data_IF_512011837205
#
_entry.id   IF_512011837205
#
_cell.length_a   1.000
_cell.length_b   1.000
_cell.length_c   1.000
_cell.angle_alpha   90.00
_cell.angle_beta   90.00
_cell.angle_gamma   90.00
#
_symmetry.space_group_name_H-M   'P 1'
#
loop_
_entity.id
_entity.type
_entity.pdbx_description
1 polymer ?
#
# COMPACT_ATOMS: atom_id res chain seq x y z
N UNK A 1 35.67 -8.56 26.31
CA UNK A 1 34.20 -7.79 26.69
C UNK A 1 34.14 -6.46 25.94
N UNK A 2 33.42 -6.16 25.64
CA UNK A 2 33.46 -4.68 24.57
C UNK A 2 32.85 -3.87 25.98
N UNK A 3 33.44 -2.35 25.79
CA UNK A 3 33.17 -1.75 26.54
C UNK A 3 32.01 -1.47 26.54
N UNK A 4 30.56 -1.42 25.95
CA UNK A 4 29.19 -1.48 25.66
C UNK A 4 28.41 -2.20 26.84
N UNK A 5 29.44 -3.29 27.23
CA UNK A 5 28.90 -4.31 27.89
C UNK A 5 28.78 -4.09 29.36
N UNK A 6 30.00 -2.63 29.77
CA UNK A 6 30.01 -1.98 30.97
C UNK A 6 28.70 -1.49 31.93
N UNK A 7 28.71 -2.13 33.42
CA UNK A 7 27.47 -1.43 34.28
C UNK A 7 27.40 -0.13 34.06
N UNK A 8 28.47 1.00 34.16
CA UNK A 8 28.54 1.95 34.01
C UNK A 8 27.79 2.62 32.62
N UNK A 9 27.81 1.88 31.52
CA UNK A 9 26.66 1.73 30.37
C UNK A 9 25.82 1.41 30.12
N UNK A 10 25.43 0.35 30.56
CA UNK A 10 23.97 -0.46 30.50
C UNK A 10 23.68 -0.04 31.32
N UNK A 11 23.61 0.57 32.62
CA UNK A 11 22.62 0.88 34.04
C UNK A 11 22.00 2.34 33.30
N UNK A 12 22.78 3.31 32.60
CA UNK A 12 22.26 4.44 32.08
C UNK A 12 21.71 4.64 31.03
N UNK A 13 21.94 3.35 30.15
CA UNK A 13 21.14 3.08 29.04
C UNK A 13 19.46 2.83 29.05
N UNK A 14 19.58 1.55 29.93
CA UNK A 14 18.65 1.12 30.22
C UNK A 14 17.15 2.17 31.25
N UNK A 15 17.71 2.71 31.88
CA UNK A 15 17.42 4.33 32.24
C UNK A 15 16.69 4.83 31.14
N UNK A 16 17.22 5.25 29.99
CA UNK A 16 17.57 6.09 28.77
C UNK A 16 15.70 5.45 28.18
N UNK A 17 15.92 4.44 28.26
CA UNK A 17 15.38 3.12 27.26
C UNK A 17 13.54 3.10 28.31
N UNK A 18 14.18 2.68 28.93
CA UNK A 18 12.84 2.95 29.94
C UNK A 18 11.94 4.01 30.36
N UNK A 19 12.72 5.43 30.27
CA UNK A 19 12.32 6.54 30.54
C UNK A 19 11.31 6.37 29.16
N UNK A 20 11.98 6.55 27.92
CA UNK A 20 11.35 6.71 27.00
C UNK A 20 10.05 5.65 26.58
N UNK A 21 10.54 4.73 26.60
CA UNK A 21 9.22 3.85 26.84
C UNK A 21 7.58 4.31 27.51
N UNK A 22 8.21 4.83 28.70
CA UNK A 22 7.76 5.05 29.93
C UNK A 22 6.86 6.47 29.80
N UNK A 23 7.89 7.49 28.42
CA UNK A 23 7.19 8.70 28.11
C UNK A 23 5.96 8.78 26.89
N UNK A 24 6.52 7.12 26.03
CA UNK A 24 5.43 6.82 25.20
C UNK A 24 4.47 6.19 25.18
N UNK A 25 4.43 5.46 26.81
CA UNK A 25 3.20 4.20 27.08
C UNK A 25 2.45 5.40 28.24
N UNK A 26 2.71 6.56 28.91
CA UNK A 26 2.66 6.93 29.74
C UNK A 26 1.37 8.25 29.19
N UNK A 27 2.74 9.00 28.70
CA UNK A 27 1.78 10.30 28.02
C UNK A 27 1.32 9.85 26.84
N UNK A 28 1.38 9.11 26.05
CA UNK A 28 -0.09 8.72 25.25
C UNK A 28 0.56 10.11 24.15
N UNK A 29 1.36 10.43 23.77
CA UNK A 29 1.55 12.04 23.02
C UNK A 29 0.67 11.64 21.74
N UNK A 30 -0.39 12.24 21.48
CA UNK A 30 -1.35 11.95 20.33
C UNK A 30 -0.47 12.49 18.80
N UNK A 31 -0.70 11.26 18.49
CA UNK A 31 -0.15 11.18 16.73
C UNK A 31 -0.60 12.64 16.49
N UNK A 32 0.11 12.88 15.97
CA UNK A 32 -0.42 14.41 14.99
C UNK A 32 -1.16 14.02 13.94
N UNK A 33 -2.41 13.93 13.87
CA UNK A 33 -3.21 13.54 13.02
C UNK A 33 -3.02 14.46 12.09
N UNK A 34 -2.52 13.80 11.20
CA UNK A 34 -2.21 14.80 9.95
C UNK A 34 -3.20 14.86 8.78
N UNK A 35 -3.99 16.21 8.99
CA UNK A 35 -5.09 16.36 8.11
C UNK A 35 -5.13 15.45 6.73
N UNK A 36 -5.81 14.69 6.03
CA UNK A 36 -6.05 13.76 4.82
C UNK A 36 -6.27 15.05 3.73
N UNK A 37 -5.22 14.68 3.44
CA UNK A 37 -5.07 15.91 2.13
C UNK A 37 -6.08 15.20 0.83
N UNK A 38 -7.26 15.14 1.35
CA UNK A 38 -8.74 15.04 0.11
C UNK A 38 -8.53 16.18 -0.94
N UNK A 39 -8.29 16.13 -2.18
CA UNK A 39 -8.52 16.90 -2.86
C UNK A 39 -9.48 16.16 -3.91
N UNK A 40 -10.55 16.57 -4.31
CA UNK A 40 -11.40 15.65 -5.19
C UNK A 40 -10.77 15.55 -6.76
N UNK A 41 -10.96 14.58 -7.03
CA UNK A 41 -10.82 14.34 -8.69
C UNK A 41 -11.39 14.99 -9.44
N UNK A 42 -10.95 15.64 -10.19
CA UNK A 42 -11.45 16.67 -10.83
C UNK A 42 -11.99 15.92 -12.65
N UNK A 43 -13.10 16.33 -12.52
CA UNK A 43 -14.14 15.80 -14.14
C UNK A 43 -12.99 16.27 -15.24
N UNK A 44 -13.08 14.98 -16.03
CA UNK A 44 -12.35 15.19 -17.54
C UNK A 44 -13.58 15.41 -18.25
N UNK A 45 -14.61 15.25 -18.18
CA UNK A 45 -15.98 15.05 -18.69
C UNK A 45 -17.22 15.88 -18.03
N UNK A 46 -18.01 16.62 -18.52
CA UNK A 46 -18.74 17.34 -17.52
C UNK A 46 -20.60 16.87 -17.72
N UNK A 47 -20.41 15.76 -18.19
CA UNK A 47 -21.73 15.38 -19.32
C UNK A 47 -22.03 14.20 -18.33
N UNK A 48 -23.29 14.19 -17.60
CA UNK A 48 -24.17 13.09 -17.38
C UNK A 48 -24.66 11.92 -18.66
N UNK A 49 -23.50 11.29 -18.05
CA UNK A 49 -24.39 9.73 -18.72
C UNK A 49 -25.21 8.54 -17.73
N UNK A 50 -26.57 8.99 -18.86
CA UNK A 50 -27.65 7.86 -18.42
C UNK A 50 -28.38 8.07 -16.87
N UNK A 51 -27.31 9.13 -16.26
CA UNK A 51 -27.90 9.13 -14.57
C UNK A 51 -26.98 8.58 -13.67
N UNK A 52 -26.41 7.93 -14.18
CA UNK A 52 -25.39 7.39 -13.75
C UNK A 52 -23.97 7.61 -13.02
N UNK A 53 -23.45 9.04 -13.56
CA UNK A 53 -22.57 9.39 -13.24
C UNK A 53 -22.95 11.78 -13.50
N UNK A 54 -23.90 11.70 -11.97
CA UNK A 54 -24.18 12.96 -12.32
C UNK A 54 -23.16 14.07 -12.33
N UNK A 55 -21.85 13.98 -11.77
CA UNK A 55 -20.71 14.81 -11.52
C UNK A 55 -19.83 14.78 -12.39
N UNK A 56 -20.18 14.06 -13.46
CA UNK A 56 -19.22 13.75 -14.96
C UNK A 56 -18.15 12.34 -14.18
N UNK A 57 -17.29 12.61 -15.56
CA UNK A 57 -16.81 11.22 -15.69
C UNK A 57 -15.13 11.78 -15.08
N UNK A 58 -14.27 11.28 -13.88
CA UNK A 58 -13.36 11.85 -13.04
C UNK A 58 -12.44 11.45 -13.74
N UNK A 59 -11.06 11.64 -14.01
CA UNK A 59 -9.68 11.48 -14.02
C UNK A 59 -9.29 9.81 -13.23
N UNK A 60 -9.36 9.80 -12.14
CA UNK A 60 -9.31 9.18 -11.28
C UNK A 60 -10.27 7.96 -11.89
N UNK A 61 -11.71 8.00 -12.04
CA UNK A 61 -12.21 7.03 -12.76
C UNK A 61 -11.99 6.41 -13.98
N UNK A 62 -11.50 7.25 -15.27
CA UNK A 62 -10.86 6.41 -16.35
C UNK A 62 -9.18 5.74 -16.04
N UNK A 63 -8.61 6.37 -15.16
CA UNK A 63 -7.73 5.29 -14.58
C UNK A 63 -8.17 4.25 -14.12
N UNK A 64 -9.21 4.01 -13.45
CA UNK A 64 -9.29 3.19 -12.67
C UNK A 64 -9.87 1.78 -13.48
N UNK A 65 -11.11 2.27 -14.44
CA UNK A 65 -11.32 1.55 -15.90
C UNK A 65 -10.46 1.21 -16.58
N UNK A 66 -9.05 1.44 -17.07
CA UNK A 66 -8.28 1.50 -18.01
C UNK A 66 -6.57 0.39 -16.88
N UNK A 67 -6.80 0.69 -15.88
CA UNK A 67 -6.21 -0.50 -14.97
C UNK A 67 -7.06 -1.50 -14.69
N UNK A 68 -8.17 -1.77 -14.51
CA UNK A 68 -9.17 -2.81 -14.97
C UNK A 68 -9.37 -3.79 -15.94
N UNK A 69 -9.30 -2.87 -17.16
CA UNK A 69 -8.97 -3.39 -18.29
C UNK A 69 -7.46 -3.86 -18.77
N UNK A 70 -6.64 -3.13 -18.26
CA UNK A 70 -5.05 -3.59 -18.43
C UNK A 70 -4.84 -5.28 -17.61
N UNK A 71 -5.43 -5.16 -16.65
CA UNK A 71 -5.17 -6.48 -15.73
C UNK A 71 -5.91 -7.64 -16.32
N UNK A 72 -7.20 -7.53 -16.32
CA UNK A 72 -8.76 -8.21 -17.34
C UNK A 72 -7.57 -8.80 -18.14
N UNK A 73 -7.34 -8.01 -19.28
CA UNK A 73 -6.60 -8.38 -20.87
C UNK A 73 -5.01 -8.99 -20.36
N UNK A 74 -4.23 -8.45 -19.63
CA UNK A 74 -3.07 -9.28 -18.65
C UNK A 74 -3.42 -10.77 -18.76
N UNK A 75 -4.27 -10.72 -17.49
CA UNK A 75 -4.56 -12.00 -16.60
C UNK A 75 -5.11 -13.04 -17.93
N UNK A 76 -5.99 -12.71 -18.85
CA UNK A 76 -6.59 -13.56 -19.53
C UNK A 76 -5.65 -13.69 -21.00
N UNK A 77 -4.74 -12.99 -21.24
CA UNK A 77 -3.82 -13.14 -22.32
C UNK A 77 -2.57 -14.60 -22.08
N UNK A 78 -2.15 -13.96 -20.65
CA UNK A 78 -1.58 -15.05 -20.15
C UNK A 78 -2.15 -16.43 -19.73
N UNK A 79 -3.06 -16.55 -19.35
CA UNK A 79 -4.60 -17.99 -19.09
C UNK A 79 -4.90 -18.19 -20.09
N UNK A 80 -4.88 -17.81 -21.21
CA UNK A 80 -5.67 -18.10 -22.58
C UNK A 80 -5.36 -19.39 -22.83
N UNK A 81 -3.90 -19.63 -22.52
CA UNK A 81 -2.74 -20.98 -23.44
C UNK A 81 -2.15 -21.87 -22.11
N UNK A 82 -2.81 -21.96 -20.81
CA UNK A 82 -2.11 -22.58 -19.95
C UNK A 82 -1.74 -24.22 -20.09
N UNK A 83 -0.39 -24.60 -19.55
CA UNK A 83 0.34 -25.65 -20.06
C UNK A 83 0.82 -26.28 -18.66
N UNK A 84 0.92 -27.01 -18.40
CA UNK A 84 1.67 -28.13 -17.25
C UNK A 84 2.91 -27.62 -16.87
N UNK A 85 3.92 -27.48 -17.78
CA UNK A 85 5.15 -26.80 -17.81
C UNK A 85 4.81 -25.18 -17.92
N UNK A 86 5.14 -24.22 -16.76
CA UNK A 86 4.94 -22.74 -16.84
C UNK A 86 6.19 -22.06 -17.86
N UNK A 87 4.92 -21.51 -18.81
CA UNK A 87 5.72 -20.64 -19.67
C UNK A 87 6.25 -19.15 -18.84
N UNK A 88 7.55 -18.31 -19.66
CA UNK A 88 7.72 -17.05 -19.08
C UNK A 88 6.56 -16.32 -18.29
N UNK A 89 5.48 -16.15 -19.32
CA UNK A 89 4.08 -15.09 -18.63
C UNK A 89 3.20 -15.83 -17.21
N UNK A 90 3.29 -17.40 -17.38
CA UNK A 90 2.53 -17.95 -16.59
C UNK A 90 3.49 -18.07 -15.04
N UNK A 91 4.22 -18.38 -15.85
CA UNK A 91 5.50 -18.23 -14.04
C UNK A 91 5.34 -16.94 -13.34
N UNK A 92 5.99 -16.51 -14.26
CA UNK A 92 5.93 -14.70 -13.55
C UNK A 92 4.38 -14.80 -12.58
N UNK A 93 3.46 -14.94 -13.85
CA UNK A 93 1.82 -14.75 -12.73
C UNK A 93 2.04 -15.62 -11.73
N UNK A 94 2.37 -17.07 -11.94
CA UNK A 94 2.14 -18.04 -10.79
C UNK A 94 2.86 -17.44 -9.17
N UNK A 95 4.43 -16.90 -9.80
CA UNK A 95 5.29 -16.34 -8.79
C UNK A 95 4.51 -15.33 -7.75
N UNK A 96 3.77 -14.65 -8.72
CA UNK A 96 2.86 -13.37 -7.85
C UNK A 96 1.68 -13.88 -7.53
N UNK A 97 1.02 -14.55 -7.31
CA UNK A 97 0.21 -15.53 -6.73
C UNK A 97 0.55 -16.17 -5.91
N UNK A 98 1.85 -16.85 -5.85
CA UNK A 98 2.64 -17.71 -4.53
C UNK A 98 3.08 -16.75 -3.91
N UNK A 99 3.41 -15.95 -4.18
CA UNK A 99 3.92 -14.65 -3.19
C UNK A 99 2.72 -13.93 -2.05
N UNK A 100 1.36 -14.21 -2.82
CA UNK A 100 0.06 -13.54 -1.82
C UNK A 100 -0.33 -14.64 -0.91
N UNK A 101 0.14 -16.11 -1.41
CA UNK A 101 -0.35 -16.92 -0.19
C UNK A 101 0.75 -16.99 0.98
#
# INVERSE_FOLDING_TARGET
MSKLLSRKVLVPTLILIVGLVVINVVFNIPGVVLPEISIAAEPVFDFTLFGFWPDGITNTLLASWLTTIFLVVVAWAITRKMKEIPGRGQGALEMVIEGMY
#
